data_IF_912177709347
#
_entry.id   IF_912177709347
#
_cell.length_a   1.000
_cell.length_b   1.000
_cell.length_c   1.000
_cell.angle_alpha   90.00
_cell.angle_beta   90.00
_cell.angle_gamma   90.00
#
_symmetry.space_group_name_H-M   'P 1'
#
loop_
_entity.id
_entity.type
_entity.pdbx_description
1 polymer ?
#
# COMPACT_ATOMS: atom_id res chain seq x y z
N UNK A 1 97.92 55.12 67.29
CA UNK A 1 96.20 54.96 67.04
C UNK A 1 95.55 55.31 65.70
N UNK A 2 96.39 55.56 64.60
CA UNK A 2 95.52 55.71 63.21
C UNK A 2 95.56 54.43 62.99
N UNK A 3 96.33 53.38 62.94
CA UNK A 3 96.34 51.84 62.40
C UNK A 3 94.83 51.03 62.95
N UNK A 4 94.87 51.08 64.27
CA UNK A 4 93.81 50.73 65.32
C UNK A 4 92.32 51.24 64.50
N UNK A 5 92.18 52.67 64.46
CA UNK A 5 90.77 53.09 63.52
C UNK A 5 90.62 52.37 62.61
N UNK A 6 91.35 52.77 61.63
CA UNK A 6 91.63 52.11 60.00
C UNK A 6 90.84 50.68 59.81
N UNK A 7 91.40 49.69 61.04
CA UNK A 7 90.67 48.14 61.28
C UNK A 7 89.25 47.72 61.77
N UNK A 8 89.27 49.22 62.70
CA UNK A 8 87.98 49.22 63.10
C UNK A 8 87.04 49.62 61.86
N UNK A 9 86.86 50.69 60.99
CA UNK A 9 86.53 51.16 60.00
C UNK A 9 86.22 50.14 58.89
N UNK A 10 87.16 49.20 59.00
CA UNK A 10 87.26 48.56 57.67
C UNK A 10 86.37 47.38 58.10
N UNK A 11 85.98 46.62 59.35
CA UNK A 11 85.45 45.67 59.72
C UNK A 11 83.98 46.49 59.64
N UNK A 12 83.95 47.83 60.16
CA UNK A 12 82.25 48.43 60.04
C UNK A 12 82.08 48.07 58.94
N UNK A 13 82.91 48.26 57.66
CA UNK A 13 82.36 48.33 55.96
C UNK A 13 82.43 47.28 55.52
N UNK A 14 83.11 45.89 56.05
CA UNK A 14 82.40 44.93 55.77
C UNK A 14 81.02 44.17 56.36
N UNK A 15 80.91 44.28 57.46
CA UNK A 15 79.35 43.99 58.07
C UNK A 15 78.73 44.66 57.25
N UNK A 16 78.86 45.96 57.28
CA UNK A 16 77.38 46.51 56.21
C UNK A 16 77.32 46.06 54.90
N UNK A 17 78.35 45.65 54.46
CA UNK A 17 78.31 45.06 52.68
C UNK A 17 77.54 44.12 53.02
N UNK A 18 77.58 42.78 53.73
CA UNK A 18 77.32 41.52 54.24
C UNK A 18 75.67 41.52 54.90
N UNK A 19 75.74 42.78 55.17
CA UNK A 19 74.65 42.72 55.47
C UNK A 19 73.34 43.23 54.64
N UNK A 20 73.81 44.15 53.86
CA UNK A 20 72.99 44.54 52.24
C UNK A 20 73.38 43.75 51.31
N UNK A 21 74.20 42.81 51.09
CA UNK A 21 74.05 41.71 50.21
C UNK A 21 73.32 40.40 50.59
N UNK A 22 72.74 40.03 52.25
CA UNK A 22 72.36 39.22 52.67
C UNK A 22 70.66 39.93 52.46
N UNK A 23 70.52 41.27 52.63
CA UNK A 23 69.23 41.63 52.15
C UNK A 23 68.80 41.75 50.76
N UNK A 24 69.55 41.92 49.33
CA UNK A 24 69.34 41.72 48.11
C UNK A 24 69.01 40.22 47.81
N UNK A 25 69.92 39.13 48.51
CA UNK A 25 69.71 37.69 48.61
C UNK A 25 68.05 37.49 48.56
N UNK A 26 67.89 37.54 49.93
CA UNK A 26 66.39 37.80 50.61
C UNK A 26 65.48 37.90 49.65
N UNK A 27 65.74 39.39 49.00
CA UNK A 27 64.58 40.07 48.24
C UNK A 27 64.80 39.12 46.66
N UNK A 28 65.36 38.38 46.71
CA UNK A 28 65.76 38.08 45.02
C UNK A 28 65.02 36.81 45.54
N UNK A 29 65.31 35.98 46.07
CA UNK A 29 64.61 34.85 46.66
C UNK A 29 63.27 34.67 46.96
N UNK A 30 62.53 35.58 47.28
CA UNK A 30 61.28 35.91 47.63
C UNK A 30 60.67 36.38 45.81
N UNK A 31 61.42 36.96 44.97
CA UNK A 31 61.26 37.04 43.94
C UNK A 31 60.63 36.00 43.07
N UNK A 32 61.85 34.72 42.85
CA UNK A 32 62.37 34.05 42.54
C UNK A 32 60.92 33.01 42.56
N UNK A 33 60.61 32.88 43.98
CA UNK A 33 59.42 32.09 44.71
C UNK A 33 58.40 32.40 44.01
N UNK A 34 58.03 33.73 43.90
CA UNK A 34 56.67 34.42 43.26
C UNK A 34 56.38 34.12 42.10
N UNK A 35 57.89 34.31 41.57
CA UNK A 35 57.99 33.74 39.88
C UNK A 35 57.80 32.43 39.82
N UNK A 36 58.18 31.54 40.41
CA UNK A 36 57.49 30.34 40.79
C UNK A 36 56.55 29.45 41.11
N UNK A 37 55.80 30.29 41.68
CA UNK A 37 54.36 30.31 41.84
C UNK A 37 53.50 30.64 40.99
N UNK A 38 53.55 31.59 40.23
CA UNK A 38 53.09 31.96 39.13
C UNK A 38 53.38 31.22 37.65
N UNK A 39 54.74 30.64 37.88
CA UNK A 39 54.48 29.87 36.85
C UNK A 39 53.90 27.78 36.82
N UNK A 40 53.97 27.57 38.06
CA UNK A 40 52.89 26.80 38.34
C UNK A 40 51.06 26.83 37.96
N UNK A 41 51.16 27.81 38.71
CA UNK A 41 49.64 28.14 38.52
C UNK A 41 49.38 28.22 37.32
N UNK A 42 50.50 29.14 36.13
CA UNK A 42 50.08 29.24 34.73
C UNK A 42 49.82 27.67 34.11
N UNK A 43 51.11 26.84 34.16
CA UNK A 43 51.32 25.72 33.77
C UNK A 43 50.08 24.64 34.55
N UNK A 44 49.57 24.84 35.33
CA UNK A 44 47.92 24.01 35.69
C UNK A 44 46.95 24.46 35.11
N UNK A 45 46.44 25.58 34.68
CA UNK A 45 45.23 26.19 34.19
C UNK A 45 45.56 25.94 32.71
N UNK A 46 47.05 25.72 32.19
CA UNK A 46 46.91 25.80 30.73
C UNK A 46 46.99 24.24 30.61
N UNK A 47 46.85 23.40 31.44
CA UNK A 47 46.90 22.09 31.32
C UNK A 47 45.05 21.62 31.81
N UNK A 48 44.41 22.35 32.34
CA UNK A 48 43.32 21.86 32.80
C UNK A 48 42.37 22.60 31.54
N UNK A 49 42.85 23.72 31.00
CA UNK A 49 42.60 23.99 29.96
C UNK A 49 42.27 23.43 28.88
N UNK A 50 43.55 22.71 28.41
CA UNK A 50 43.98 22.09 26.83
C UNK A 50 43.21 20.67 27.71
N UNK A 51 43.19 20.01 28.69
CA UNK A 51 42.24 18.82 29.01
C UNK A 51 40.60 18.94 28.14
N UNK A 52 40.31 20.54 28.85
CA UNK A 52 39.12 20.61 28.44
C UNK A 52 38.88 20.96 27.02
N UNK A 53 39.22 21.65 25.84
CA UNK A 53 39.87 21.24 24.83
C UNK A 53 39.94 20.24 24.19
N UNK A 54 40.35 19.59 24.64
CA UNK A 54 40.31 17.99 23.96
C UNK A 54 39.71 17.29 24.61
N UNK A 55 39.04 17.52 25.68
CA UNK A 55 37.44 16.69 25.85
C UNK A 55 36.50 16.71 25.30
N UNK A 56 36.35 18.34 24.59
CA UNK A 56 35.46 19.03 24.02
C UNK A 56 35.52 18.51 22.47
N UNK A 57 36.62 18.42 22.21
CA UNK A 57 37.18 17.60 20.47
C UNK A 57 37.09 16.56 20.19
N UNK A 58 37.27 15.60 21.69
CA UNK A 58 36.40 14.02 21.39
C UNK A 58 35.12 14.21 21.36
N UNK A 59 34.07 14.64 22.14
CA UNK A 59 32.65 14.96 22.14
C UNK A 59 32.10 15.20 21.04
N UNK A 60 32.88 16.08 20.33
CA UNK A 60 32.63 16.99 18.86
C UNK A 60 32.86 15.73 17.83
N UNK A 61 33.77 15.24 17.95
CA UNK A 61 33.99 13.62 16.89
C UNK A 61 33.40 13.07 17.44
N UNK A 62 32.46 12.58 18.35
CA UNK A 62 31.54 11.60 18.81
C UNK A 62 29.88 12.03 17.87
N UNK A 63 30.12 13.23 18.16
CA UNK A 63 28.91 13.44 17.50
C UNK A 63 28.83 13.29 16.03
N UNK A 64 29.97 13.76 15.72
CA UNK A 64 30.14 14.10 13.95
C UNK A 64 29.97 12.82 13.68
N UNK A 65 30.69 11.75 14.10
CA UNK A 65 30.84 10.41 13.51
C UNK A 65 29.17 9.68 13.56
N UNK A 66 28.24 9.72 15.01
CA UNK A 66 26.36 9.66 15.26
C UNK A 66 26.12 10.38 14.32
N UNK A 67 26.33 11.57 14.14
CA UNK A 67 25.46 12.30 13.19
C UNK A 67 25.29 11.92 11.46
N UNK A 68 26.74 11.30 11.42
CA UNK A 68 27.27 10.51 10.25
C UNK A 68 26.83 9.57 9.42
N UNK A 69 26.31 8.55 10.61
CA UNK A 69 25.96 7.10 10.55
C UNK A 69 24.69 7.50 10.87
N UNK A 70 23.93 8.74 11.39
CA UNK A 70 22.08 9.19 11.25
C UNK A 70 22.21 9.14 9.55
N UNK A 71 22.73 10.07 9.18
CA UNK A 71 22.45 10.47 7.53
C UNK A 71 22.84 9.23 7.14
N UNK A 72 23.82 8.47 7.10
CA UNK A 72 24.17 7.05 6.08
C UNK A 72 23.12 6.56 6.15
N UNK A 73 22.24 6.27 7.30
CA UNK A 73 20.80 5.34 7.61
C UNK A 73 19.64 6.20 7.11
N UNK A 74 19.55 7.30 7.17
CA UNK A 74 18.41 8.05 6.28
C UNK A 74 18.21 8.01 4.85
N UNK A 75 19.73 8.06 4.17
CA UNK A 75 19.91 7.85 2.67
C UNK A 75 19.34 7.13 2.26
N UNK A 76 20.20 5.50 3.10
CA UNK A 76 19.66 4.53 2.97
C UNK A 76 18.50 3.79 2.96
N UNK A 77 17.53 4.54 4.23
CA UNK A 77 16.06 4.28 4.01
C UNK A 77 15.18 5.08 3.31
N UNK A 78 16.30 6.25 2.71
CA UNK A 78 14.93 7.27 1.65
C UNK A 78 15.22 6.47 -0.21
N UNK A 79 16.31 5.70 -0.26
CA UNK A 79 16.58 5.21 -1.49
C UNK A 79 15.89 3.94 -1.89
N UNK A 80 15.28 3.03 -0.21
CA UNK A 80 14.59 1.61 -0.27
C UNK A 80 12.76 2.61 -0.61
N UNK A 81 12.70 3.45 0.55
CA UNK A 81 11.47 4.43 -0.14
C UNK A 81 11.07 4.80 -1.68
N UNK A 82 12.15 5.30 -1.54
CA UNK A 82 11.67 5.65 -3.94
C UNK A 82 11.74 4.97 -4.65
N UNK A 83 12.53 3.54 -3.87
CA UNK A 83 12.22 2.21 -4.97
C UNK A 83 10.74 1.72 -4.66
N UNK A 84 10.17 1.51 -3.67
CA UNK A 84 8.98 0.97 -3.32
C UNK A 84 7.65 1.81 -3.71
N UNK A 85 8.35 3.66 -3.94
CA UNK A 85 7.11 4.00 -4.42
C UNK A 85 6.96 3.94 -6.07
N UNK A 86 8.64 3.94 -7.37
CA UNK A 86 8.56 3.22 -8.14
C UNK A 86 7.95 2.65 -8.40
N UNK A 87 8.11 1.52 -7.54
CA UNK A 87 7.26 0.05 -7.88
C UNK A 87 5.69 0.09 -8.28
N UNK A 88 5.58 1.05 -7.23
CA UNK A 88 4.16 1.51 -6.24
C UNK A 88 3.21 2.08 -7.29
N UNK A 89 4.13 2.77 -8.09
CA UNK A 89 3.68 3.96 -8.93
C UNK A 89 3.73 2.65 -10.36
N UNK A 90 4.18 2.11 -10.86
CA UNK A 90 4.22 0.82 -11.99
C UNK A 90 3.16 0.07 -12.02
N UNK A 91 2.91 -0.60 -10.63
CA UNK A 91 1.76 -0.97 -10.02
C UNK A 91 0.32 -0.46 -10.94
N UNK A 92 -0.14 0.51 -9.28
CA UNK A 92 -0.85 1.51 -10.27
C UNK A 92 -0.66 1.82 -11.60
N UNK A 93 0.13 2.08 -12.60
CA UNK A 93 -0.18 1.79 -13.91
C UNK A 93 -1.16 1.24 -14.53
N UNK A 94 -0.26 -0.19 -14.54
CA UNK A 94 -0.32 -1.15 -14.90
C UNK A 94 -2.00 -1.60 -14.42
N UNK A 95 -2.47 -1.20 -13.12
CA UNK A 95 -4.13 -1.56 -12.76
C UNK A 95 -5.20 -0.89 -13.24
N UNK A 96 -4.62 0.58 -13.66
CA UNK A 96 -5.18 1.55 -14.31
C UNK A 96 -5.20 0.85 -16.16
N UNK A 97 -4.37 0.54 -16.06
CA UNK A 97 -4.63 -0.05 -18.03
C UNK A 97 -5.09 -1.29 -18.03
N UNK A 98 -4.86 -2.19 -16.58
CA UNK A 98 -6.12 -3.44 -16.75
C UNK A 98 -7.62 -3.32 -16.51
N UNK A 99 -7.84 -2.28 -16.17
CA UNK A 99 -8.77 -1.46 -15.81
C UNK A 99 -10.05 -1.34 -16.72
N UNK A 100 -9.23 -0.21 -17.17
CA UNK A 100 -9.81 0.45 -19.05
C UNK A 100 -9.86 -0.77 -20.06
N UNK A 101 -8.62 -2.01 -19.82
CA UNK A 101 -8.84 -2.86 -20.95
C UNK A 101 -10.28 -4.13 -20.43
N UNK A 102 -10.55 -4.38 -19.53
CA UNK A 102 -11.69 -4.89 -18.74
C UNK A 102 -12.83 -4.03 -19.08
N UNK A 103 -12.64 -2.60 -19.11
CA UNK A 103 -14.10 -1.79 -19.83
C UNK A 103 -14.38 -1.73 -20.92
N UNK A 104 -13.00 -2.26 -21.78
CA UNK A 104 -13.44 -2.29 -23.45
C UNK A 104 -13.78 -3.68 -23.37
N UNK A 105 -13.42 -4.17 -22.68
CA UNK A 105 -13.76 -5.82 -23.23
C UNK A 105 -15.91 -6.32 -22.94
N UNK A 106 -15.86 -5.56 -21.42
CA UNK A 106 -17.48 -5.64 -20.96
C UNK A 106 -18.06 -4.36 -22.06
N UNK A 107 -17.28 -3.43 -22.50
CA UNK A 107 -18.19 -3.15 -23.81
C UNK A 107 -18.33 -3.41 -24.72
N UNK A 108 -17.55 -3.97 -25.25
CA UNK A 108 -17.50 -5.40 -26.53
C UNK A 108 -18.65 -6.66 -25.91
N UNK A 109 -18.47 -6.92 -25.13
CA UNK A 109 -19.62 -8.23 -25.05
C UNK A 109 -20.76 -7.41 -24.64
N UNK A 110 -20.87 -6.21 -24.06
CA UNK A 110 -22.23 -6.06 -24.05
C UNK A 110 -23.13 -5.63 -25.33
N UNK A 111 -22.13 -4.85 -26.12
CA UNK A 111 -22.64 -4.92 -27.93
C UNK A 111 -22.78 -6.11 -28.37
N UNK A 112 -22.00 -7.41 -28.38
CA UNK A 112 -21.94 -8.62 -28.92
C UNK A 112 -23.72 -9.36 -28.39
N UNK A 113 -23.70 -9.29 -27.09
CA UNK A 113 -24.93 -9.35 -26.63
C UNK A 113 -26.48 -8.95 -26.89
N UNK A 114 -26.40 -7.51 -27.12
CA UNK A 114 -27.20 -6.83 -27.92
C UNK A 114 -27.62 -7.19 -29.00
N UNK A 115 -26.38 -7.31 -30.09
CA UNK A 115 -26.67 -8.14 -31.02
C UNK A 115 -27.19 -9.82 -31.59
N UNK A 116 -26.88 -10.43 -30.19
CA UNK A 116 -27.52 -11.77 -30.32
C UNK A 116 -28.79 -11.50 -30.06
N UNK A 117 -28.80 -10.83 -28.95
CA UNK A 117 -30.15 -10.98 -28.55
C UNK A 117 -31.56 -10.21 -30.16
N UNK A 118 -31.02 -9.09 -30.70
CA UNK A 118 -31.44 -8.50 -31.47
C UNK A 118 -31.60 -9.53 -32.99
N UNK A 119 -30.72 -10.51 -33.31
CA UNK A 119 -30.52 -11.69 -34.25
C UNK A 119 -31.70 -12.93 -33.34
N UNK A 120 -31.39 -13.06 -32.28
CA UNK A 120 -32.65 -14.36 -31.50
C UNK A 120 -33.81 -13.99 -31.60
N UNK A 121 -34.19 -12.83 -31.44
CA UNK A 121 -36.00 -11.99 -31.69
C UNK A 121 -36.42 -12.40 -32.92
N UNK A 122 -35.64 -11.38 -33.75
CA UNK A 122 -35.87 -12.27 -35.47
C UNK A 122 -35.91 -13.37 -35.70
N UNK A 123 -35.25 -14.27 -35.68
CA UNK A 123 -35.15 -15.32 -35.56
C UNK A 123 -36.74 -15.98 -35.29
N UNK A 124 -36.78 -15.66 -34.02
CA UNK A 124 -37.72 -16.50 -33.17
C UNK A 124 -39.24 -15.86 -33.74
N UNK A 125 -39.26 -14.51 -34.66
CA UNK A 125 -40.25 -14.34 -34.91
C UNK A 125 -40.90 -14.54 -36.23
N UNK A 126 -39.75 -15.14 -37.42
CA UNK A 126 -39.57 -15.95 -38.77
C UNK A 126 -40.31 -17.20 -37.73
N UNK A 127 -39.34 -17.97 -36.79
CA UNK A 127 -39.88 -19.09 -36.76
C UNK A 127 -41.83 -19.03 -36.31
N UNK A 128 -42.29 -18.49 -35.56
CA UNK A 128 -43.10 -17.86 -35.36
C UNK A 128 -44.34 -18.11 -36.58
N UNK A 129 -43.53 -16.75 -37.22
CA UNK A 129 -44.54 -16.80 -38.62
C UNK A 129 -44.46 -18.07 -39.36
N UNK A 130 -43.77 -18.94 -39.83
CA UNK A 130 -43.20 -20.33 -40.02
C UNK A 130 -44.16 -21.35 -39.66
N UNK A 131 -44.39 -21.44 -38.29
CA UNK A 131 -45.23 -22.45 -37.31
C UNK A 131 -46.84 -21.64 -37.62
N UNK A 132 -47.21 -20.68 -37.42
CA UNK A 132 -48.41 -20.12 -37.94
C UNK A 132 -49.00 -20.37 -39.48
N UNK A 133 -48.09 -20.50 -39.91
CA UNK A 133 -48.46 -20.90 -41.71
C UNK A 133 -48.30 -21.92 -42.04
N UNK A 134 -47.80 -22.80 -41.46
CA UNK A 134 -47.50 -24.20 -41.09
C UNK A 134 -48.68 -24.82 -40.93
N UNK A 135 -49.58 -24.17 -39.56
CA UNK A 135 -50.71 -24.66 -38.65
C UNK A 135 -51.72 -24.60 -39.94
N UNK A 136 -51.81 -22.75 -40.79
CA UNK A 136 -52.70 -22.54 -41.45
C UNK A 136 -52.99 -23.64 -42.75
N UNK A 137 -51.35 -23.79 -43.16
CA UNK A 137 -51.45 -24.87 -44.54
C UNK A 137 -51.82 -26.12 -44.22
N UNK A 138 -51.65 -26.65 -42.39
CA UNK A 138 -52.28 -28.18 -42.46
C UNK A 138 -53.94 -27.81 -42.29
N UNK A 139 -54.56 -26.63 -41.77
CA UNK A 139 -56.03 -27.11 -41.57
C UNK A 139 -56.18 -26.46 -43.16
N UNK A 140 -55.73 -26.44 -44.37
CA UNK A 140 -56.23 -26.42 -45.79
C UNK A 140 -56.47 -28.01 -45.81
N UNK A 141 -57.65 -28.44 -46.28
CA UNK A 141 -57.39 -29.83 -46.93
C UNK A 141 -56.47 -29.89 -48.14
N UNK A 142 -55.57 -31.05 -48.02
CA UNK A 142 -54.48 -31.03 -49.22
C UNK A 142 -54.83 -31.70 -50.20
N UNK A 143 -54.65 -31.61 -51.21
CA UNK A 143 -54.50 -31.97 -52.73
C UNK A 143 -54.56 -33.29 -52.68
N UNK A 144 -53.47 -34.00 -51.52
CA UNK A 144 -53.28 -35.19 -51.72
C UNK A 144 -55.09 -36.26 -51.15
N UNK A 145 -55.53 -35.22 -50.62
CA UNK A 145 -56.39 -35.72 -49.76
C UNK A 145 -57.64 -35.62 -50.67
N UNK A 146 -57.76 -35.42 -52.33
CA UNK A 146 -58.55 -35.15 -53.01
C UNK A 146 -58.45 -37.17 -53.61
N UNK A 147 -57.67 -37.92 -53.73
CA UNK A 147 -57.19 -38.85 -53.91
C UNK A 147 -57.80 -39.96 -52.53
N UNK A 148 -57.94 -39.12 -51.76
CA UNK A 148 -58.35 -40.42 -50.75
C UNK A 148 -59.98 -40.76 -50.90
N UNK A 149 -60.59 -41.77 -50.78
CA UNK A 149 -61.85 -42.52 -51.22
C UNK A 149 -62.59 -41.95 -50.31
N UNK A 150 -63.83 -41.19 -50.10
CA UNK A 150 -64.67 -40.41 -48.83
C UNK A 150 -65.33 -41.55 -48.10
N UNK A 151 -65.04 -42.82 -48.01
CA UNK A 151 -65.53 -44.50 -47.39
C UNK A 151 -64.55 -44.51 -46.46
N UNK A 152 -63.18 -44.07 -46.61
CA UNK A 152 -62.31 -44.93 -45.26
C UNK A 152 -62.20 -43.59 -44.27
N UNK A 153 -62.89 -44.02 -43.25
CA UNK A 153 -62.36 -43.65 -41.84
C UNK A 153 -61.56 -42.94 -41.58
N UNK A 154 -60.51 -43.51 -41.84
CA UNK A 154 -58.84 -43.08 -41.71
C UNK A 154 -58.53 -41.94 -42.05
N UNK A 155 -58.91 -42.04 -43.49
CA UNK A 155 -58.35 -41.06 -44.59
C UNK A 155 -59.36 -39.55 -44.05
N UNK A 156 -60.35 -39.33 -43.40
CA UNK A 156 -61.14 -38.32 -42.85
C UNK A 156 -60.28 -37.88 -41.94
N UNK A 157 -60.20 -38.68 -40.75
CA UNK A 157 -59.31 -38.19 -39.87
C UNK A 157 -58.03 -37.82 -40.31
N UNK A 158 -57.30 -38.09 -41.34
CA UNK A 158 -56.23 -37.43 -41.97
C UNK A 158 -56.22 -35.98 -42.69
N UNK A 159 -57.08 -35.99 -43.50
CA UNK A 159 -57.41 -35.19 -44.40
C UNK A 159 -58.39 -33.58 -43.16
N UNK A 160 -58.53 -33.83 -42.14
CA UNK A 160 -59.27 -33.03 -41.89
C UNK A 160 -60.49 -32.40 -41.92
N UNK A 161 -61.97 -33.20 -42.74
CA UNK A 161 -62.95 -32.93 -42.91
C UNK A 161 -64.07 -33.46 -41.57
N UNK A 162 -64.70 -32.91 -41.25
CA UNK A 162 -65.51 -32.30 -40.42
C UNK A 162 -66.17 -34.03 -40.41
N UNK A 163 -65.37 -34.81 -39.13
CA UNK A 163 -66.16 -35.96 -38.62
C UNK A 163 -67.94 -35.86 -38.59
N UNK A 164 -68.85 -36.31 -38.66
CA UNK A 164 -70.00 -36.38 -38.44
C UNK A 164 -70.22 -36.35 -36.69
N UNK A 165 -70.87 -35.17 -36.09
CA UNK A 165 -70.82 -34.76 -34.64
C UNK A 165 -70.72 -36.42 -34.06
N UNK A 166 -70.57 -36.71 -32.96
CA UNK A 166 -70.60 -37.55 -32.21
C UNK A 166 -72.15 -37.95 -31.34
N UNK A 167 -72.92 -38.52 -31.83
CA UNK A 167 -74.29 -38.36 -31.11
C UNK A 167 -74.36 -38.23 -29.32
N UNK A 168 -75.14 -36.85 -29.01
CA UNK A 168 -75.06 -36.47 -27.55
C UNK A 168 -75.08 -37.57 -27.14
N UNK A 169 -74.24 -38.19 -26.01
CA UNK A 169 -74.85 -38.98 -25.05
C UNK A 169 -75.58 -38.49 -23.79
N UNK A 170 -76.50 -38.71 -23.92
CA UNK A 170 -77.62 -38.39 -22.49
C UNK A 170 -77.22 -38.74 -20.85
N UNK A 171 -77.68 -37.55 -20.62
CA UNK A 171 -76.75 -37.70 -19.20
C UNK A 171 -77.65 -39.02 -18.09
N UNK A 172 -76.53 -39.40 -17.80
CA UNK A 172 -76.26 -40.08 -16.16
C UNK A 172 -75.20 -39.33 -15.12
N UNK A 173 -76.07 -39.20 -14.43
CA UNK A 173 -76.15 -38.34 -12.82
C UNK A 173 -74.49 -39.38 -12.21
N UNK A 174 -74.17 -38.20 -10.81
CA UNK A 174 -72.76 -38.28 -10.04
C UNK A 174 -72.25 -39.20 -9.35
N UNK A 175 -71.03 -39.18 -9.41
CA UNK A 175 -70.55 -40.06 -8.35
C UNK A 175 -69.55 -39.60 -7.29
N UNK A 176 -70.14 -39.10 -6.09
CA UNK A 176 -68.77 -39.02 -4.96
C UNK A 176 -67.90 -37.91 -5.40
N UNK A 177 -68.17 -37.04 -4.71
CA UNK A 177 -66.18 -36.16 -4.36
C UNK A 177 -65.67 -36.87 -3.07
N UNK A 178 -64.24 -37.52 -3.06
CA UNK A 178 -63.45 -37.96 -2.32
C UNK A 178 -62.42 -37.11 -2.09
N UNK A 179 -62.60 -36.68 -0.67
CA UNK A 179 -61.75 -35.39 0.02
C UNK A 179 -60.23 -35.04 -0.46
N UNK A 180 -59.88 -33.77 -0.56
CA UNK A 180 -58.81 -33.10 -0.52
C UNK A 180 -58.06 -33.78 0.68
N UNK A 181 -56.66 -34.31 0.32
CA UNK A 181 -55.46 -34.39 1.63
C UNK A 181 -54.19 -33.98 0.68
N UNK A 182 -53.09 -33.15 1.43
CA UNK A 182 -52.60 -31.77 1.66
C UNK A 182 -51.03 -31.90 1.18
N UNK A 183 -50.64 -31.18 0.64
CA UNK A 183 -49.31 -30.60 -0.36
C UNK A 183 -48.14 -31.37 0.98
N UNK A 184 -47.12 -31.05 0.49
CA UNK A 184 -45.55 -31.31 1.07
C UNK A 184 -44.84 -30.27 1.50
N UNK A 185 -44.27 -30.04 2.61
CA UNK A 185 -43.92 -28.98 3.26
C UNK A 185 -42.31 -28.60 2.49
N UNK A 186 -42.42 -27.24 3.09
CA UNK A 186 -40.97 -26.33 2.46
C UNK A 186 -40.06 -26.86 3.51
N UNK A 187 -39.12 -27.38 2.85
CA UNK A 187 -37.61 -27.60 3.17
C UNK A 187 -36.79 -26.16 2.87
N UNK A 188 -36.26 -25.25 3.72
CA UNK A 188 -35.29 -24.10 3.66
C UNK A 188 -34.23 -24.67 4.50
N UNK A 189 -32.94 -25.33 4.06
CA UNK A 189 -31.63 -25.28 4.64
C UNK A 189 -30.73 -24.92 3.50
#
# INVERSE_FOLDING_TARGET
MKVAALVIATSILTSVSLAVFIYMKKADEVSINKKAAFMDIKVRVTRDVLGEYQSDAEKLQKNLEAGTKEVEALNTALKAAETEAKEKKTELENCLGNMKKMNEEIAANEKEKKNIQDQFQKLKATWTKEIDGLKKELGKRRKVCDFVKSDSVEGKKLCGDPLPAPPKPEAAKPAEAVPEAPKPQPESR
#
